data_IF_044666586941
#
_entry.id   IF_044666586941
#
_cell.length_a   1.000
_cell.length_b   1.000
_cell.length_c   1.000
_cell.angle_alpha   90.00
_cell.angle_beta   90.00
_cell.angle_gamma   90.00
#
_symmetry.space_group_name_H-M   'P 1'
#
loop_
_entity.id
_entity.type
_entity.pdbx_description
1 polymer ?
#
# COMPACT_ATOMS: atom_id res chain seq x y z
N UNK A 1 -28.83 -26.58 -2.48
CA UNK A 1 -28.18 -25.79 -2.05
C UNK A 1 -26.31 -26.16 -2.25
N UNK A 2 -26.40 -25.49 -4.10
CA UNK A 2 -25.17 -25.48 -4.90
C UNK A 2 -24.60 -24.59 -4.11
N UNK A 3 -23.10 -24.61 -3.37
CA UNK A 3 -22.17 -23.89 -3.20
C UNK A 3 -21.34 -22.87 -4.39
N UNK A 4 -22.02 -21.99 -5.14
CA UNK A 4 -20.93 -21.43 -6.07
C UNK A 4 -20.19 -20.78 -5.40
N UNK A 5 -19.14 -21.79 -5.35
CA UNK A 5 -17.49 -21.35 -5.58
C UNK A 5 -17.11 -19.83 -6.61
N UNK A 6 -18.28 -18.71 -6.63
CA UNK A 6 -17.73 -17.82 -7.23
C UNK A 6 -16.16 -17.61 -7.14
N UNK A 7 -15.22 -18.21 -7.84
CA UNK A 7 -13.91 -17.66 -8.18
C UNK A 7 -13.99 -16.43 -7.89
N UNK A 8 -13.73 -15.64 -7.41
CA UNK A 8 -13.95 -14.05 -7.26
C UNK A 8 -12.77 -13.59 -8.24
N UNK A 9 -12.83 -13.16 -9.80
CA UNK A 9 -12.11 -12.91 -10.49
C UNK A 9 -11.77 -11.39 -10.12
N UNK A 10 -10.46 -11.50 -9.47
CA UNK A 10 -10.22 -9.79 -8.85
C UNK A 10 -9.89 -9.39 -10.38
N UNK A 11 -11.06 -7.72 -10.02
CA UNK A 11 -10.95 -7.42 -11.49
C UNK A 11 -9.92 -6.04 -11.75
N UNK A 12 -10.22 -5.06 -12.68
CA UNK A 12 -9.07 -4.05 -12.27
C UNK A 12 -9.29 -2.94 -11.39
N UNK A 13 -10.67 -2.89 -11.61
CA UNK A 13 -11.64 -1.99 -11.02
C UNK A 13 -11.31 -2.01 -9.36
N UNK A 14 -11.26 -3.25 -8.94
CA UNK A 14 -10.77 -3.67 -7.77
C UNK A 14 -9.23 -3.50 -7.02
N UNK A 15 -8.28 -3.49 -8.16
CA UNK A 15 -7.35 -3.31 -7.56
C UNK A 15 -6.63 -2.20 -7.91
N UNK A 16 -7.47 -1.48 -8.60
CA UNK A 16 -7.55 0.43 -8.74
C UNK A 16 -7.86 1.02 -7.52
N UNK A 17 -9.07 0.10 -6.78
CA UNK A 17 -9.31 1.14 -5.40
C UNK A 17 -8.34 0.41 -4.08
N UNK A 18 -7.91 -0.63 -4.48
CA UNK A 18 -6.43 -1.36 -3.23
C UNK A 18 -5.32 -0.83 -3.57
N UNK A 19 -5.05 -0.25 -4.86
CA UNK A 19 -3.70 -0.21 -4.98
C UNK A 19 -3.71 1.92 -4.50
N UNK A 20 -4.91 2.72 -4.86
CA UNK A 20 -5.22 3.92 -3.92
C UNK A 20 -4.89 3.94 -2.61
N UNK A 21 -5.85 3.08 -1.92
CA UNK A 21 -5.81 2.74 -0.74
C UNK A 21 -4.64 2.58 0.38
N UNK A 22 -3.74 1.73 -0.55
CA UNK A 22 -2.08 1.54 -0.05
C UNK A 22 -1.68 2.98 -0.34
N UNK A 23 -1.30 3.11 -1.20
CA UNK A 23 -0.86 5.30 -1.29
C UNK A 23 -1.23 5.95 -0.90
N UNK A 24 -2.54 5.91 -0.31
CA UNK A 24 -3.02 6.79 0.83
C UNK A 24 -2.89 6.47 2.37
N UNK A 25 -2.85 4.90 2.72
CA UNK A 25 -1.82 4.67 3.36
C UNK A 25 -0.77 4.95 4.04
N UNK A 26 0.02 4.62 2.92
CA UNK A 26 1.56 4.99 2.65
C UNK A 26 2.09 6.81 3.24
N UNK A 27 1.04 7.57 2.56
CA UNK A 27 1.49 8.95 2.95
C UNK A 27 0.36 8.91 4.25
N UNK A 28 -0.22 8.30 4.63
CA UNK A 28 -0.84 9.06 5.88
C UNK A 28 0.40 8.33 7.00
N UNK A 29 0.93 7.33 7.09
CA UNK A 29 1.79 7.01 8.16
C UNK A 29 2.94 7.56 8.13
N UNK A 30 3.62 8.18 6.90
CA UNK A 30 4.30 9.62 6.88
C UNK A 30 4.21 10.68 7.64
N UNK A 31 3.10 10.97 7.61
CA UNK A 31 2.22 12.46 7.78
C UNK A 31 2.13 12.05 9.69
N UNK A 32 1.33 11.45 9.73
CA UNK A 32 1.32 10.43 11.38
C UNK A 32 3.04 10.81 12.32
N UNK A 33 3.58 9.94 11.25
CA UNK A 33 4.86 9.60 11.82
C UNK A 33 5.76 10.78 11.92
N UNK A 34 5.66 11.97 10.87
CA UNK A 34 6.64 13.12 10.87
C UNK A 34 5.57 13.83 12.15
N UNK A 35 4.48 14.18 12.55
CA UNK A 35 3.88 14.63 13.45
C UNK A 35 4.49 14.42 14.93
N UNK A 36 4.77 12.56 14.87
CA UNK A 36 4.56 12.09 16.29
C UNK A 36 6.21 12.49 16.96
N UNK A 37 7.20 12.24 15.69
CA UNK A 37 8.45 12.25 15.63
C UNK A 37 8.69 14.27 16.23
N UNK A 38 8.21 15.32 15.61
CA UNK A 38 8.05 16.62 15.88
C UNK A 38 8.06 16.67 17.31
N UNK A 39 6.93 16.17 17.79
CA UNK A 39 6.29 15.99 19.13
C UNK A 39 7.37 15.99 19.95
N UNK A 40 7.77 14.05 19.60
CA UNK A 40 8.90 13.17 20.18
C UNK A 40 10.25 13.95 20.39
N UNK A 41 10.48 14.99 19.48
CA UNK A 41 11.75 15.41 19.67
C UNK A 41 12.40 14.92 18.52
N UNK A 42 12.53 13.60 18.18
CA UNK A 42 13.38 12.86 17.05
C UNK A 42 13.24 13.81 15.61
N UNK A 43 14.90 13.30 15.41
CA UNK A 43 15.13 13.58 14.13
C UNK A 43 14.67 12.66 12.91
N UNK A 44 14.77 13.70 11.88
CA UNK A 44 14.26 13.25 10.21
C UNK A 44 15.22 11.47 9.76
N UNK A 45 16.40 12.20 10.08
CA UNK A 45 16.90 10.84 9.72
C UNK A 45 16.38 9.72 10.76
N UNK A 46 16.83 9.58 11.67
CA UNK A 46 16.16 8.51 13.04
C UNK A 46 14.51 8.23 12.61
N UNK A 47 13.42 8.89 12.44
CA UNK A 47 12.14 8.52 11.90
C UNK A 47 12.71 8.34 10.55
N UNK A 48 13.49 8.40 9.91
CA UNK A 48 13.20 7.74 8.53
C UNK A 48 13.68 6.32 8.58
N UNK A 49 14.58 6.18 9.12
CA UNK A 49 15.47 4.65 9.13
C UNK A 49 14.50 3.91 10.14
N UNK A 50 13.55 4.32 11.26
CA UNK A 50 12.39 3.46 11.35
C UNK A 50 11.39 3.37 10.58
N UNK A 51 11.22 4.47 9.80
CA UNK A 51 9.76 3.85 8.47
C UNK A 51 10.28 3.12 7.21
N UNK A 52 11.90 3.29 6.90
CA UNK A 52 11.73 2.81 5.72
C UNK A 52 11.86 1.19 5.44
N UNK A 53 11.81 0.39 6.28
CA UNK A 53 11.32 -1.20 6.45
C UNK A 53 9.57 -1.23 6.33
N UNK A 54 9.03 -0.79 6.98
CA UNK A 54 7.84 -0.41 6.71
C UNK A 54 7.23 0.35 5.09
N UNK A 55 8.31 1.58 4.69
CA UNK A 55 8.05 1.94 3.74
C UNK A 55 7.97 0.97 2.07
N UNK A 56 9.28 0.19 2.56
CA UNK A 56 9.60 -0.75 1.34
C UNK A 56 8.97 -1.64 0.95
N UNK A 57 8.25 -2.34 2.43
CA UNK A 57 7.08 -3.80 2.34
C UNK A 57 5.57 -2.80 1.57
N UNK A 58 4.97 -1.59 2.20
CA UNK A 58 4.39 -0.74 1.09
C UNK A 58 4.62 -0.59 -0.49
N UNK A 59 5.36 -0.46 -0.68
CA UNK A 59 6.23 0.06 -1.92
C UNK A 59 6.58 -1.02 -3.01
N UNK A 60 6.81 -2.70 -2.08
CA UNK A 60 6.90 -3.84 -2.56
C UNK A 60 5.15 -4.78 -3.15
N UNK A 61 4.71 -3.87 -2.26
CA UNK A 61 3.50 -4.57 -2.28
C UNK A 61 2.63 -4.12 -3.30
N UNK A 62 3.01 -2.02 -3.39
CA UNK A 62 2.33 -1.29 -4.59
C UNK A 62 2.77 -2.09 -6.08
N UNK A 63 4.26 -2.45 -6.07
CA UNK A 63 4.65 -2.50 -7.20
C UNK A 63 4.12 -3.76 -7.75
N UNK A 64 3.79 -4.97 -7.01
CA UNK A 64 3.15 -6.06 -7.16
C UNK A 64 1.85 -5.86 -7.82
N UNK A 65 0.99 -5.15 -6.85
CA UNK A 65 -0.70 -5.06 -7.06
C UNK A 65 -0.32 -3.90 -8.70
N UNK A 66 0.26 -3.13 -8.78
CA UNK A 66 0.29 -2.80 -10.23
C UNK A 66 1.13 -3.34 -11.72
N UNK A 67 1.86 -4.07 -11.23
CA UNK A 67 1.88 -5.95 -12.14
C UNK A 67 0.74 -6.93 -12.70
N UNK A 68 -0.10 -6.94 -11.40
CA UNK A 68 -1.11 -7.46 -11.38
C UNK A 68 -2.09 -6.99 -12.19
N UNK A 69 -2.09 -5.73 -12.02
CA UNK A 69 -3.30 -4.92 -12.81
C UNK A 69 -2.82 -4.71 -14.35
N UNK A 70 -1.60 -4.56 -14.54
CA UNK A 70 -1.11 -4.70 -15.81
C UNK A 70 -1.80 -5.98 -16.35
N UNK A 71 -0.95 -7.10 -15.94
CA UNK A 71 -1.46 -8.33 -16.38
C UNK A 71 -2.87 -8.85 -17.24
N UNK A 72 -3.73 -7.88 -16.34
CA UNK A 72 -5.35 -7.64 -16.16
C UNK A 72 -5.89 -6.94 -17.42
N UNK A 73 -5.08 -5.93 -17.64
CA UNK A 73 -5.15 -4.78 -18.42
C UNK A 73 -4.93 -5.28 -20.83
N UNK A 74 -3.74 -6.93 -20.44
CA UNK A 74 -2.80 -7.08 -21.70
C UNK A 74 -3.36 -8.40 -22.32
N UNK A 75 -4.91 -8.69 -21.54
CA UNK A 75 -5.58 -9.52 -22.17
C UNK A 75 -7.24 -8.87 -22.61
#
# INVERSE_FOLDING_TARGET
MSENLEATQVTSEELTEVIAEFEQYRERLVNEMTINAKKAKISKSKLMAQLEPELAKIDATLLNLRAQKAALSEN
#
